data_IF_496683130378
#
_entry.id   IF_496683130378
#
_cell.length_a   1.000
_cell.length_b   1.000
_cell.length_c   1.000
_cell.angle_alpha   90.00
_cell.angle_beta   90.00
_cell.angle_gamma   90.00
#
_symmetry.space_group_name_H-M   'P 1'
#
loop_
_entity.id
_entity.type
_entity.pdbx_description
1 polymer ?
#
# COMPACT_ATOMS: atom_id res chain seq x y z
N UNK A 1 -52.89 1.94 3.11
CA UNK A 1 -52.02 0.68 2.22
C UNK A 1 -50.21 1.03 2.07
N UNK A 2 -50.00 1.65 2.76
CA UNK A 2 -48.85 2.28 2.63
C UNK A 2 -47.88 1.26 1.41
N UNK A 3 -47.90 1.72 0.27
CA UNK A 3 -46.68 1.68 -0.48
C UNK A 3 -45.37 1.40 0.22
N UNK A 4 -44.73 0.86 0.92
CA UNK A 4 -43.68 0.54 1.38
C UNK A 4 -42.65 0.94 -0.11
N UNK A 5 -41.57 2.36 0.38
CA UNK A 5 -41.40 2.77 -1.31
C UNK A 5 -39.88 1.73 -0.93
N UNK A 6 -39.66 1.28 -1.82
CA UNK A 6 -38.76 0.14 -2.13
C UNK A 6 -37.87 0.86 -3.08
N UNK A 7 -36.74 0.80 -2.25
CA UNK A 7 -35.50 1.14 -2.97
C UNK A 7 -35.09 0.71 -3.80
N UNK A 8 -35.16 -0.74 -4.07
CA UNK A 8 -34.95 -1.28 -5.58
C UNK A 8 -36.42 -1.00 -6.69
N UNK A 9 -37.31 -1.16 -5.88
CA UNK A 9 -38.41 -0.36 -6.96
C UNK A 9 -38.12 1.11 -7.35
N UNK A 10 -37.72 1.86 -6.89
CA UNK A 10 -37.35 3.09 -7.23
C UNK A 10 -36.50 2.97 -7.84
N UNK A 11 -35.52 2.36 -7.90
CA UNK A 11 -34.08 1.79 -9.24
C UNK A 11 -34.45 1.63 -10.23
N UNK A 12 -35.40 0.36 -9.95
CA UNK A 12 -36.22 -0.24 -11.23
C UNK A 12 -36.95 0.93 -12.30
N UNK A 13 -37.93 1.69 -11.31
CA UNK A 13 -38.68 2.78 -12.34
C UNK A 13 -38.02 3.42 -13.20
N UNK A 14 -36.28 3.94 -12.33
CA UNK A 14 -35.86 5.03 -12.81
C UNK A 14 -35.25 5.08 -14.03
N UNK A 15 -35.18 6.07 -14.96
CA UNK A 15 -34.70 6.24 -16.09
C UNK A 15 -33.79 5.81 -16.64
N UNK A 16 -33.65 5.49 -17.76
CA UNK A 16 -31.81 4.42 -18.29
C UNK A 16 -30.85 5.67 -18.03
N UNK A 17 -31.18 6.90 -18.10
CA UNK A 17 -30.09 7.69 -17.70
C UNK A 17 -29.67 7.47 -16.31
N UNK A 18 -30.56 7.79 -15.53
CA UNK A 18 -30.30 7.83 -13.95
C UNK A 18 -29.70 6.25 -13.44
N UNK A 19 -30.36 5.43 -13.82
CA UNK A 19 -29.15 4.18 -14.00
C UNK A 19 -27.76 4.25 -14.71
N UNK A 20 -27.53 4.53 -15.17
CA UNK A 20 -26.24 4.68 -15.92
C UNK A 20 -25.49 5.64 -14.86
N UNK A 21 -25.56 6.87 -14.34
CA UNK A 21 -25.30 7.71 -13.49
C UNK A 21 -25.55 6.74 -12.29
N UNK A 22 -26.12 6.07 -11.76
CA UNK A 22 -25.99 5.13 -10.23
C UNK A 22 -25.24 4.10 -10.51
N UNK A 23 -25.02 3.70 -11.94
CA UNK A 23 -24.29 2.74 -12.02
C UNK A 23 -22.53 3.22 -11.96
N UNK A 24 -22.45 3.96 -12.43
CA UNK A 24 -20.53 4.55 -12.43
C UNK A 24 -20.53 5.79 -11.28
N UNK A 25 -21.35 5.73 -10.42
CA UNK A 25 -20.90 6.50 -9.32
C UNK A 25 -21.10 5.44 -8.25
N UNK A 26 -21.65 3.59 -8.84
CA UNK A 26 -21.41 2.51 -8.13
C UNK A 26 -20.05 2.36 -7.99
N UNK A 27 -19.54 2.28 -9.33
CA UNK A 27 -17.72 1.63 -10.04
C UNK A 27 -17.04 2.07 -9.41
N UNK A 28 -17.63 3.60 -9.70
CA UNK A 28 -16.30 4.68 -9.02
C UNK A 28 -16.21 4.39 -7.49
N UNK A 29 -16.99 4.07 -6.69
CA UNK A 29 -16.98 3.76 -5.06
C UNK A 29 -16.28 2.71 -5.06
N UNK A 30 -16.73 1.26 -5.59
CA UNK A 30 -16.04 0.28 -5.75
C UNK A 30 -14.24 0.41 -5.86
N UNK A 31 -14.11 1.22 -6.81
CA UNK A 31 -12.73 1.80 -7.37
C UNK A 31 -11.84 2.19 -6.40
N UNK A 32 -12.53 3.11 -5.11
CA UNK A 32 -12.11 3.94 -4.99
C UNK A 32 -11.80 3.18 -3.27
N UNK A 33 -12.56 2.64 -3.09
CA UNK A 33 -12.25 2.18 -1.94
C UNK A 33 -10.95 0.62 -2.38
N UNK A 34 -11.06 0.25 -3.73
CA UNK A 34 -10.31 -0.86 -3.98
C UNK A 34 -8.88 0.19 -4.14
N UNK A 35 -8.80 1.01 -4.35
CA UNK A 35 -7.44 2.01 -4.32
C UNK A 35 -6.83 2.44 -2.98
N UNK A 36 -7.84 2.49 -1.94
CA UNK A 36 -7.06 3.09 -1.19
C UNK A 36 -6.77 1.49 0.03
N UNK A 37 -7.09 0.22 -0.40
CA UNK A 37 -6.64 -0.75 0.28
C UNK A 37 -5.38 -1.32 0.02
N UNK A 38 -5.43 -1.25 -1.50
CA UNK A 38 -4.19 -1.32 -2.28
C UNK A 38 -2.94 -0.58 -1.11
N UNK A 39 -3.34 0.45 -1.25
CA UNK A 39 -2.73 1.71 -0.75
C UNK A 39 -1.93 1.34 0.77
N UNK A 40 -3.36 0.69 1.43
CA UNK A 40 -2.86 0.69 2.74
C UNK A 40 -1.96 -0.83 2.89
N UNK A 41 -2.12 -2.00 2.09
CA UNK A 41 -1.45 -2.50 2.10
C UNK A 41 0.16 -2.39 1.83
N UNK A 42 0.44 -1.35 0.92
CA UNK A 42 1.58 -0.95 0.42
C UNK A 42 2.58 -0.47 1.85
N UNK A 43 1.78 1.10 2.15
CA UNK A 43 1.96 1.14 3.40
C UNK A 43 2.42 0.25 4.58
N UNK A 44 1.53 -0.32 4.94
CA UNK A 44 2.07 -1.88 6.00
C UNK A 44 3.20 -2.69 5.53
N UNK A 45 3.13 -2.54 4.02
CA UNK A 45 4.00 -3.16 4.34
C UNK A 45 5.75 -3.06 4.58
N UNK A 46 5.79 -1.48 3.59
CA UNK A 46 6.73 -0.64 3.95
C UNK A 46 7.29 -0.19 5.67
N UNK A 47 6.40 -0.09 6.08
CA UNK A 47 6.88 0.00 7.81
C UNK A 47 7.03 -1.03 8.21
N UNK A 48 6.68 -2.30 7.65
CA UNK A 48 7.05 -3.05 8.94
C UNK A 48 8.66 -3.81 7.80
N UNK A 49 8.64 -3.33 7.29
CA UNK A 49 10.32 -3.69 6.47
C UNK A 49 11.80 -2.64 7.20
N UNK A 50 10.74 -1.30 7.13
CA UNK A 50 11.78 -0.56 8.29
C UNK A 50 11.39 -0.90 9.57
N UNK A 51 10.65 -0.92 10.17
CA UNK A 51 10.94 -1.74 11.49
C UNK A 51 12.07 -2.82 11.81
N UNK A 52 11.73 -3.95 10.96
CA UNK A 52 12.71 -4.75 11.02
C UNK A 52 13.90 -4.52 10.64
N UNK A 53 14.29 -3.09 9.82
CA UNK A 53 15.81 -2.72 9.68
C UNK A 53 16.43 -2.20 10.67
N UNK A 54 15.25 -1.59 10.98
CA UNK A 54 15.73 -1.05 12.70
C UNK A 54 16.45 -1.37 13.72
N UNK A 55 15.58 -2.51 13.94
CA UNK A 55 15.60 -3.68 14.94
C UNK A 55 16.92 -4.42 14.95
N UNK A 56 17.66 -4.41 13.56
CA UNK A 56 18.80 -4.66 13.22
C UNK A 56 20.00 -3.63 13.44
N UNK A 57 19.76 -2.56 12.89
CA UNK A 57 20.45 -1.28 12.88
C UNK A 57 20.69 -0.90 14.54
N UNK A 58 19.58 -1.12 15.37
CA UNK A 58 19.73 -0.81 17.04
C UNK A 58 19.88 -2.14 18.02
N UNK A 59 20.19 -3.59 17.09
CA UNK A 59 20.98 -4.55 17.58
C UNK A 59 22.25 -4.39 18.25
N UNK A 60 23.37 -3.51 17.51
CA UNK A 60 24.12 -3.36 18.15
C UNK A 60 25.02 -4.02 16.76
N UNK A 61 24.86 -4.53 15.65
CA UNK A 61 25.51 -5.31 14.94
C UNK A 61 26.23 -4.19 14.61
N UNK A 62 27.71 -4.32 13.78
CA UNK A 62 28.76 -3.45 13.39
C UNK A 62 27.47 -3.10 11.55
N UNK A 63 27.79 -1.69 11.43
CA UNK A 63 27.14 -1.20 10.46
C UNK A 63 28.18 -1.41 8.82
N UNK A 64 29.42 -2.24 9.59
CA UNK A 64 29.84 -2.84 8.14
C UNK A 64 29.48 -4.26 7.46
N UNK A 65 28.87 -4.63 8.59
CA UNK A 65 28.42 -6.25 7.98
C UNK A 65 26.93 -6.17 7.95
N UNK A 66 26.30 -4.96 8.45
CA UNK A 66 24.75 -4.25 7.73
C UNK A 66 24.74 -4.59 6.30
N UNK A 67 25.80 -3.40 5.94
CA UNK A 67 25.93 -2.80 4.76
C UNK A 67 26.30 -4.42 3.66
N UNK A 68 27.41 -4.73 4.52
CA UNK A 68 27.63 -6.59 3.59
C UNK A 68 25.98 -7.19 3.26
N UNK A 69 25.75 -7.30 4.48
CA UNK A 69 24.65 -8.09 4.26
C UNK A 69 23.49 -7.66 3.44
N UNK A 70 23.23 -6.60 3.43
CA UNK A 70 22.01 -5.88 2.36
C UNK A 70 22.68 -5.93 0.66
N UNK A 71 23.79 -6.17 0.72
CA UNK A 71 24.21 -5.68 -0.67
C UNK A 71 24.53 -7.44 -1.00
N UNK A 72 24.48 -8.44 -0.16
CA UNK A 72 24.50 -9.71 -0.60
C UNK A 72 22.96 -10.46 -0.84
N UNK A 73 22.12 -9.20 -0.18
CA UNK A 73 20.11 -9.44 -0.63
C UNK A 73 19.80 -9.05 -1.94
N UNK A 74 20.80 -7.91 -2.34
CA UNK A 74 20.56 -7.15 -3.49
C UNK A 74 21.07 -8.26 -4.91
N UNK A 75 22.11 -8.85 -4.90
CA UNK A 75 23.04 -9.92 -5.59
C UNK A 75 22.30 -10.78 -5.71
N UNK A 76 20.98 -11.41 -4.46
CA UNK A 76 19.96 -12.18 -4.60
C UNK A 76 18.92 -12.08 -5.29
N UNK A 77 18.97 -10.81 -5.72
CA UNK A 77 17.61 -10.18 -6.40
C UNK A 77 16.68 -9.66 -5.55
N UNK A 78 16.81 -9.14 -4.76
CA UNK A 78 16.07 -8.06 -3.61
C UNK A 78 16.16 -6.98 -3.82
N UNK A 79 14.93 -6.56 -3.89
CA UNK A 79 14.82 -5.44 -4.34
C UNK A 79 14.87 -4.33 -2.55
N UNK A 80 16.10 -3.58 -2.57
CA UNK A 80 15.98 -2.74 -1.58
C UNK A 80 15.45 -1.25 -1.63
N UNK A 81 14.34 -1.10 -0.40
CA UNK A 81 13.71 0.01 -1.03
C UNK A 81 13.97 0.67 0.51
N UNK A 82 13.51 1.90 0.66
CA UNK A 82 12.92 2.97 2.01
C UNK A 82 14.30 2.92 2.94
N UNK A 83 13.92 2.62 4.06
CA UNK A 83 15.24 3.11 5.11
C UNK A 83 16.56 2.40 4.83
N UNK A 84 16.88 1.32 4.60
CA UNK A 84 18.18 0.69 4.21
C UNK A 84 18.53 1.32 3.27
N UNK A 85 17.99 1.50 1.92
CA UNK A 85 18.12 1.82 0.81
C UNK A 85 19.10 3.60 1.45
N UNK A 86 18.51 4.71 2.08
CA UNK A 86 18.87 5.81 2.95
C UNK A 86 20.02 5.67 3.49
N UNK A 87 20.13 4.29 4.56
CA UNK A 87 21.39 3.60 5.61
C UNK A 87 22.46 3.45 4.18
N UNK A 88 22.30 2.99 3.01
CA UNK A 88 23.28 2.63 2.25
C UNK A 88 23.95 3.73 1.60
N UNK A 89 23.00 4.48 1.37
CA UNK A 89 23.44 5.84 0.40
C UNK A 89 24.22 6.64 1.45
N UNK A 90 23.81 6.75 2.19
CA UNK A 90 24.92 7.30 3.59
C UNK A 90 26.06 7.17 3.86
N UNK A 91 25.89 5.43 4.30
CA UNK A 91 27.26 5.02 4.62
C UNK A 91 28.36 5.02 3.42
N UNK A 92 28.06 4.82 2.25
CA UNK A 92 29.04 4.64 1.35
C UNK A 92 29.32 6.34 1.43
N UNK A 93 28.94 7.31 1.89
CA UNK A 93 29.81 8.54 1.35
C UNK A 93 30.51 8.84 2.39
N UNK A 94 30.50 8.46 3.86
CA UNK A 94 31.06 8.53 4.92
C UNK A 94 31.78 7.54 5.54
N UNK A 95 32.09 6.30 4.86
CA UNK A 95 33.13 5.08 5.24
C UNK A 95 33.84 5.38 4.13
#
# INVERSE_FOLDING_TARGET
MNEELSVIGLILGASLTVKLVMATLVAASVTSWFMIVQRVIILQRANAELVAFEDRFWSGMDLAQLYRDGSDAIDAGTDITGGEALFRAGFKEFS
#
